data_IF_736569625325
#
_entry.id   IF_736569625325
#
_cell.length_a   1.000
_cell.length_b   1.000
_cell.length_c   1.000
_cell.angle_alpha   90.00
_cell.angle_beta   90.00
_cell.angle_gamma   90.00
#
_symmetry.space_group_name_H-M   'P 1'
#
loop_
_entity.id
_entity.type
_entity.pdbx_description
1 polymer ?
#
# COMPACT_ATOMS: atom_id res chain seq x y z
N UNK A 1 -17.95 -8.41 -6.10
CA UNK A 1 -17.14 -9.80 -5.78
C UNK A 1 -15.55 -9.04 -6.04
N UNK A 2 -15.22 -9.51 -4.52
CA UNK A 2 -13.47 -9.75 -4.37
C UNK A 2 -12.95 -10.44 -6.23
N UNK A 3 -11.31 -9.43 -6.06
CA UNK A 3 -10.71 -10.23 -6.93
C UNK A 3 -10.60 -11.88 -6.63
N UNK A 4 -10.58 -12.93 -7.06
CA UNK A 4 -10.98 -14.22 -7.20
C UNK A 4 -9.73 -15.06 -8.11
N UNK A 5 -9.01 -15.85 -7.57
CA UNK A 5 -7.97 -16.71 -8.54
C UNK A 5 -7.80 -17.72 -8.68
N UNK A 6 -8.24 -18.63 -9.93
CA UNK A 6 -8.28 -20.35 -10.23
C UNK A 6 -7.18 -20.57 -11.30
N UNK A 7 -6.51 -21.61 -11.30
CA UNK A 7 -5.70 -22.33 -11.73
C UNK A 7 -6.41 -23.24 -12.65
N UNK A 8 -6.12 -22.78 -13.94
CA UNK A 8 -6.48 -23.59 -15.52
C UNK A 8 -5.98 -24.83 -15.17
N UNK A 9 -6.83 -25.67 -15.52
CA UNK A 9 -5.85 -26.97 -15.61
C UNK A 9 -5.18 -27.24 -16.60
N UNK A 10 -4.26 -27.14 -17.03
CA UNK A 10 -2.93 -27.48 -18.16
C UNK A 10 -2.37 -28.81 -17.92
N UNK A 11 -2.04 -29.39 -19.30
CA UNK A 11 -1.16 -30.76 -19.24
C UNK A 11 -0.48 -30.34 -19.97
N UNK A 12 0.17 -29.26 -20.71
CA UNK A 12 1.33 -28.70 -21.29
C UNK A 12 2.39 -28.56 -20.50
N UNK A 13 3.62 -28.98 -20.71
CA UNK A 13 4.64 -28.76 -20.15
C UNK A 13 5.04 -27.33 -20.40
N UNK A 14 5.68 -26.71 -18.93
CA UNK A 14 5.79 -25.58 -19.14
C UNK A 14 5.22 -24.47 -19.33
N UNK A 15 3.84 -25.12 -18.97
CA UNK A 15 2.69 -23.88 -19.37
C UNK A 15 1.61 -23.72 -18.53
N UNK A 16 1.40 -22.56 -17.70
CA UNK A 16 0.51 -22.35 -16.48
C UNK A 16 -0.33 -21.51 -17.09
N UNK A 17 -1.39 -21.38 -16.39
CA UNK A 17 -2.66 -20.48 -16.43
C UNK A 17 -3.97 -20.14 -15.32
N UNK A 18 -4.08 -19.11 -15.53
CA UNK A 18 -4.72 -18.86 -14.30
C UNK A 18 -6.24 -17.63 -14.72
N UNK A 19 -7.04 -18.24 -14.34
CA UNK A 19 -8.50 -17.37 -14.42
C UNK A 19 -8.17 -16.55 -12.72
N UNK A 20 -8.15 -14.93 -13.13
CA UNK A 20 -8.54 -13.73 -12.59
C UNK A 20 -10.04 -13.60 -12.64
N UNK A 21 -11.07 -13.35 -11.63
CA UNK A 21 -12.54 -13.34 -11.95
C UNK A 21 -12.43 -12.43 -11.11
N UNK A 22 -12.63 -10.97 -11.61
CA UNK A 22 -13.46 -9.71 -10.55
C UNK A 22 -14.51 -9.18 -11.10
N UNK A 23 -14.73 -8.16 -11.76
CA UNK A 23 -16.53 -7.38 -12.62
C UNK A 23 -16.02 -8.44 -13.81
N UNK A 24 -15.25 -8.46 -14.54
CA UNK A 24 -14.78 -9.11 -16.01
C UNK A 24 -13.42 -10.50 -15.34
N UNK A 25 -13.82 -11.16 -16.23
CA UNK A 25 -12.78 -12.49 -16.20
C UNK A 25 -11.58 -12.18 -17.45
N UNK A 26 -10.52 -12.22 -16.45
CA UNK A 26 -9.25 -12.21 -17.31
C UNK A 26 -8.64 -13.45 -17.23
N UNK A 27 -7.77 -14.25 -18.23
CA UNK A 27 -6.45 -15.18 -18.04
C UNK A 27 -5.35 -14.90 -18.60
N UNK A 28 -4.56 -15.28 -17.69
CA UNK A 28 -2.77 -14.84 -17.68
C UNK A 28 -2.60 -16.11 -17.70
N UNK A 29 -1.84 -16.71 -19.02
CA UNK A 29 -0.90 -17.40 -19.66
C UNK A 29 0.53 -17.18 -19.53
N UNK A 30 1.22 -17.81 -17.98
CA UNK A 30 2.60 -18.14 -18.22
C UNK A 30 3.66 -19.40 -19.22
N UNK A 31 4.02 -18.98 -20.29
CA UNK A 31 4.67 -20.22 -21.34
C UNK A 31 6.41 -20.20 -21.05
N UNK A 32 7.11 -20.45 -20.88
CA UNK A 32 8.52 -21.08 -21.18
C UNK A 32 9.27 -22.17 -22.24
N UNK A 33 8.98 -21.24 -23.03
CA UNK A 33 9.49 -21.70 -25.10
C UNK A 33 11.10 -22.13 -25.23
N UNK A 34 11.28 -23.23 -24.38
CA UNK A 34 12.88 -23.50 -24.00
C UNK A 34 13.26 -23.92 -25.47
N UNK A 35 14.52 -23.55 -26.16
CA UNK A 35 14.97 -23.68 -27.09
C UNK A 35 15.37 -25.68 -27.58
N UNK A 36 15.41 -26.43 -26.34
CA UNK A 36 15.82 -27.30 -26.45
C UNK A 36 14.45 -28.74 -26.97
N UNK A 37 13.19 -28.05 -27.11
CA UNK A 37 12.37 -28.27 -27.37
C UNK A 37 11.24 -28.20 -29.25
N UNK A 38 10.81 -28.74 -29.13
CA UNK A 38 10.13 -28.70 -30.34
C UNK A 38 8.43 -27.69 -29.73
N UNK A 39 8.50 -26.61 -29.90
CA UNK A 39 7.20 -25.67 -29.56
C UNK A 39 6.10 -25.85 -31.16
N UNK A 40 4.98 -26.15 -30.49
CA UNK A 40 3.82 -25.91 -31.35
C UNK A 40 3.09 -24.64 -30.59
N UNK A 41 2.84 -23.54 -31.15
CA UNK A 41 1.78 -22.72 -30.55
C UNK A 41 0.72 -23.14 -30.69
N UNK A 42 0.37 -23.92 -31.66
CA UNK A 42 -1.47 -23.96 -32.02
C UNK A 42 -1.88 -24.50 -30.57
N UNK A 43 -0.28 -25.47 -29.72
CA UNK A 43 -1.26 -26.34 -28.61
C UNK A 43 -1.73 -25.39 -27.46
N UNK A 44 -1.00 -24.31 -27.60
CA UNK A 44 -1.69 -23.18 -26.68
C UNK A 44 -3.02 -22.33 -27.32
N UNK A 45 -3.30 -22.41 -27.93
CA UNK A 45 -4.90 -22.18 -28.70
C UNK A 45 -5.52 -22.37 -27.73
N UNK A 46 -5.95 -23.66 -27.32
CA UNK A 46 -6.90 -24.17 -26.28
C UNK A 46 -6.93 -23.49 -24.85
N UNK A 47 -6.18 -22.77 -24.72
CA UNK A 47 -6.05 -21.81 -23.17
C UNK A 47 -6.33 -20.81 -23.67
N UNK A 48 -6.05 -19.93 -25.39
CA UNK A 48 -7.14 -18.68 -25.33
C UNK A 48 -7.98 -18.03 -25.07
N UNK A 49 -8.60 -17.36 -23.89
CA UNK A 49 -9.51 -17.29 -23.85
C UNK A 49 -10.06 -15.51 -24.73
N UNK A 50 -11.41 -14.81 -24.13
CA UNK A 50 -11.79 -13.57 -25.12
C UNK A 50 -10.93 -12.60 -24.64
N UNK A 51 -10.53 -12.32 -23.63
CA UNK A 51 -9.70 -11.70 -22.49
C UNK A 51 -8.57 -12.09 -21.91
N UNK A 52 -7.29 -12.07 -22.79
CA UNK A 52 -5.83 -12.84 -21.99
C UNK A 52 -4.95 -12.15 -22.11
N UNK A 53 -3.87 -12.49 -21.14
CA UNK A 53 -2.54 -12.57 -21.70
C UNK A 53 -1.39 -13.77 -21.44
N UNK A 54 -0.54 -13.97 -22.64
CA UNK A 54 0.17 -14.64 -22.80
C UNK A 54 1.77 -14.47 -21.94
N UNK A 55 2.19 -14.36 -20.97
CA UNK A 55 3.59 -13.52 -20.74
C UNK A 55 4.58 -15.10 -20.77
N UNK A 56 5.42 -15.13 -21.55
CA UNK A 56 6.73 -15.87 -21.72
C UNK A 56 7.98 -15.37 -21.58
N UNK A 57 9.52 -16.28 -21.47
CA UNK A 57 10.58 -16.68 -22.25
C UNK A 57 9.74 -17.57 -23.53
N UNK A 58 9.93 -16.67 -24.63
CA UNK A 58 9.47 -17.42 -26.11
C UNK A 58 10.78 -18.02 -27.02
N UNK A 59 11.92 -17.56 -26.35
CA UNK A 59 12.87 -17.69 -26.97
C UNK A 59 13.28 -17.36 -28.31
N UNK A 60 12.47 -16.28 -28.82
CA UNK A 60 12.12 -16.04 -30.45
C UNK A 60 12.35 -14.59 -30.19
N UNK A 61 13.14 -13.84 -30.64
CA UNK A 61 13.32 -12.43 -31.07
C UNK A 61 12.26 -11.65 -31.95
N UNK A 62 11.61 -11.03 -31.68
CA UNK A 62 10.13 -10.89 -32.95
C UNK A 62 10.87 -9.93 -33.84
N UNK A 63 11.85 -9.35 -34.46
CA UNK A 63 12.43 -8.17 -34.95
C UNK A 63 13.78 -9.01 -35.56
N UNK A 64 14.50 -10.36 -34.71
CA UNK A 64 15.60 -10.40 -35.30
C UNK A 64 15.64 -11.99 -35.79
N UNK A 65 14.79 -13.03 -35.37
CA UNK A 65 14.84 -14.28 -35.54
C UNK A 65 13.59 -14.67 -37.39
N UNK A 66 13.67 -13.51 -38.30
CA UNK A 66 12.83 -14.42 -39.57
C UNK A 66 11.92 -15.14 -39.16
N UNK A 67 11.75 -16.37 -39.74
CA UNK A 67 10.97 -17.43 -39.77
C UNK A 67 10.04 -18.06 -38.59
N UNK A 68 11.47 -17.51 -37.15
CA UNK A 68 10.82 -18.30 -36.37
C UNK A 68 9.81 -17.34 -35.69
N UNK A 69 10.16 -15.77 -35.74
CA UNK A 69 9.46 -14.77 -35.44
C UNK A 69 8.41 -14.56 -36.34
N UNK A 70 8.08 -14.75 -38.03
CA UNK A 70 6.87 -15.49 -38.51
C UNK A 70 5.82 -16.14 -38.13
N UNK A 71 6.47 -17.32 -37.72
CA UNK A 71 5.21 -18.38 -37.48
C UNK A 71 4.66 -18.15 -36.00
N UNK A 72 5.12 -17.38 -34.80
CA UNK A 72 4.98 -17.12 -33.60
C UNK A 72 3.73 -15.79 -33.75
N UNK A 73 4.28 -14.91 -34.74
CA UNK A 73 3.39 -13.66 -34.96
C UNK A 73 2.04 -14.08 -35.72
N UNK A 74 2.07 -15.12 -36.98
CA UNK A 74 1.09 -15.77 -37.79
C UNK A 74 0.20 -16.53 -36.73
N UNK A 75 0.30 -17.11 -35.58
CA UNK A 75 -0.30 -18.06 -34.81
C UNK A 75 -0.74 -16.88 -33.93
N UNK A 76 -0.40 -16.13 -33.45
CA UNK A 76 -0.78 -14.89 -32.55
C UNK A 76 -1.73 -14.41 -33.52
N UNK A 77 -1.88 -13.73 -34.67
CA UNK A 77 -2.93 -13.02 -34.83
C UNK A 77 -3.89 -14.01 -35.40
N UNK A 78 -4.00 -15.31 -35.72
CA UNK A 78 -4.99 -16.56 -35.90
C UNK A 78 -5.86 -16.40 -34.60
N UNK A 79 -4.96 -15.87 -33.07
CA UNK A 79 -5.63 -16.05 -32.18
C UNK A 79 -6.13 -14.54 -31.61
N UNK A 80 -6.18 -13.83 -32.73
CA UNK A 80 -6.38 -12.13 -31.90
C UNK A 80 -5.70 -11.42 -30.83
N UNK A 81 -3.72 -12.25 -30.76
CA UNK A 81 -2.91 -11.58 -29.81
C UNK A 81 -1.93 -10.74 -30.21
N UNK A 82 -1.96 -9.73 -29.58
CA UNK A 82 -1.21 -8.35 -30.06
C UNK A 82 0.08 -8.50 -29.64
N UNK A 83 1.37 -8.41 -30.10
CA UNK A 83 2.55 -8.78 -29.20
C UNK A 83 2.43 -6.72 -28.46
N UNK A 84 3.42 -7.29 -27.16
CA UNK A 84 3.64 -5.81 -26.50
C UNK A 84 5.08 -6.67 -25.73
N UNK A 85 6.13 -5.79 -26.61
CA UNK A 85 7.46 -6.05 -26.96
C UNK A 85 8.15 -4.61 -25.97
N UNK A 86 8.70 -5.29 -24.62
CA UNK A 86 9.48 -4.14 -23.94
C UNK A 86 10.80 -3.33 -24.80
N UNK A 87 10.94 -2.22 -24.25
CA UNK A 87 11.87 -0.99 -25.00
C UNK A 87 13.39 -1.56 -24.34
N UNK A 88 13.92 -2.63 -24.03
CA UNK A 88 14.76 -2.80 -23.50
C UNK A 88 15.29 -4.93 -23.78
N UNK A 89 16.46 -5.12 -24.19
CA UNK A 89 16.46 -6.68 -24.43
C UNK A 89 16.48 -7.21 -22.53
N UNK A 90 16.02 -8.47 -22.71
CA UNK A 90 15.31 -9.84 -21.86
C UNK A 90 16.72 -10.09 -21.78
N UNK A 91 17.24 -10.90 -22.60
CA UNK A 91 18.69 -11.50 -22.47
C UNK A 91 20.02 -11.02 -21.80
N UNK A 92 20.84 -11.53 -20.90
CA UNK A 92 21.70 -10.52 -20.40
C UNK A 92 23.03 -11.47 -21.31
N UNK A 93 22.33 -12.58 -22.17
CA UNK A 93 23.46 -13.46 -22.86
C UNK A 93 23.78 -12.75 -24.29
N UNK A 94 22.66 -12.52 -25.00
CA UNK A 94 22.86 -12.12 -26.63
C UNK A 94 22.08 -10.39 -27.04
N UNK A 95 21.68 -9.92 -25.59
CA UNK A 95 21.27 -8.61 -26.14
C UNK A 95 20.18 -8.74 -26.58
N UNK A 96 18.99 -9.68 -26.68
CA UNK A 96 18.01 -10.16 -27.16
C UNK A 96 16.56 -9.89 -26.65
N UNK A 97 15.67 -9.40 -27.53
CA UNK A 97 14.14 -9.51 -26.89
C UNK A 97 13.38 -10.78 -26.98
N UNK A 98 13.48 -11.50 -26.17
CA UNK A 98 13.52 -12.99 -26.05
C UNK A 98 12.03 -13.16 -24.66
N UNK A 99 11.80 -12.14 -23.76
CA UNK A 99 10.49 -12.26 -23.15
C UNK A 99 9.65 -11.05 -23.16
N UNK A 100 8.87 -11.60 -23.44
CA UNK A 100 7.55 -10.20 -23.34
C UNK A 100 5.97 -11.14 -23.24
N UNK A 101 5.11 -10.22 -24.06
CA UNK A 101 3.86 -10.40 -23.64
C UNK A 101 3.07 -10.65 -24.88
N UNK A 102 1.93 -11.72 -25.00
CA UNK A 102 0.95 -11.78 -26.38
C UNK A 102 -0.29 -11.39 -25.71
N UNK A 103 -1.29 -10.22 -26.14
CA UNK A 103 -2.40 -10.01 -25.47
C UNK A 103 -3.50 -10.03 -26.27
N UNK A 104 -4.81 -9.97 -25.65
CA UNK A 104 -6.37 -9.81 -26.66
C UNK A 104 -6.87 -9.52 -25.75
N UNK A 105 -7.65 -8.77 -26.16
CA UNK A 105 -8.97 -8.44 -25.56
C UNK A 105 -8.46 -7.17 -24.12
N UNK A 106 -7.51 -6.90 -24.42
CA UNK A 106 -6.26 -6.66 -23.14
C UNK A 106 -5.44 -5.29 -23.63
N UNK A 107 -5.34 -3.93 -23.63
CA UNK A 107 -4.09 -3.88 -23.72
C UNK A 107 -3.37 -3.28 -21.77
N UNK A 108 -2.02 -3.60 -22.20
CA UNK A 108 -0.98 -3.61 -21.58
C UNK A 108 0.53 -3.04 -21.30
N UNK A 109 0.79 -2.42 -20.67
CA UNK A 109 1.91 -2.40 -20.81
C UNK A 109 3.19 -3.09 -20.58
N UNK A 110 4.45 -3.67 -21.04
CA UNK A 110 5.48 -4.25 -20.76
C UNK A 110 6.94 -3.64 -20.64
N UNK A 111 7.66 -3.68 -19.51
CA UNK A 111 8.74 -2.98 -19.29
C UNK A 111 9.92 -4.43 -18.96
N UNK A 112 10.96 -4.04 -18.92
CA UNK A 112 11.92 -4.88 -18.73
C UNK A 112 13.14 -4.08 -17.26
N UNK A 113 12.57 -4.79 -16.17
CA UNK A 113 13.08 -4.23 -14.98
C UNK A 113 14.59 -4.80 -14.49
N UNK A 114 15.31 -3.20 -15.29
CA UNK A 114 16.80 -3.34 -14.48
C UNK A 114 17.21 -3.51 -12.90
N UNK A 115 17.98 -4.22 -12.79
CA UNK A 115 18.44 -4.94 -11.63
C UNK A 115 19.29 -5.69 -11.59
N UNK A 116 20.07 -5.87 -10.37
CA UNK A 116 20.82 -7.06 -10.10
C UNK A 116 19.81 -8.89 -9.77
N UNK A 117 20.26 -9.59 -10.74
CA UNK A 117 19.53 -11.10 -10.88
C UNK A 117 20.34 -11.84 -11.02
N UNK A 118 19.89 -13.07 -10.43
CA UNK A 118 20.68 -14.10 -10.28
C UNK A 118 20.41 -15.02 -11.48
N UNK A 119 19.52 -14.86 -12.35
CA UNK A 119 19.32 -15.61 -14.33
C UNK A 119 19.73 -14.68 -14.66
N UNK A 120 20.11 -15.03 -15.76
CA UNK A 120 20.91 -14.81 -17.29
C UNK A 120 19.09 -14.03 -17.97
N UNK A 121 18.27 -13.81 -17.65
CA UNK A 121 17.27 -13.37 -18.06
C UNK A 121 16.97 -11.65 -17.11
N UNK A 122 16.75 -11.19 -17.84
CA UNK A 122 15.76 -9.54 -16.79
C UNK A 122 14.56 -10.18 -17.12
N UNK A 123 14.11 -9.50 -15.88
CA UNK A 123 12.39 -10.08 -15.28
C UNK A 123 11.64 -8.63 -16.58
N UNK A 124 10.62 -9.01 -17.28
CA UNK A 124 9.78 -8.59 -17.75
C UNK A 124 8.27 -7.47 -16.56
N UNK A 125 8.15 -6.25 -16.61
CA UNK A 125 6.90 -6.21 -15.99
C UNK A 125 5.40 -5.77 -16.50
N UNK A 126 4.87 -6.15 -16.27
CA UNK A 126 3.36 -5.26 -16.47
C UNK A 126 2.27 -4.61 -15.83
N UNK A 127 1.33 -4.05 -15.76
CA UNK A 127 0.70 -3.51 -15.03
C UNK A 127 -0.99 -3.46 -15.71
N UNK A 128 -1.41 -4.35 -15.56
CA UNK A 128 -2.86 -5.54 -16.10
C UNK A 128 -4.13 -4.70 -15.64
N UNK A 129 -4.47 -3.53 -16.01
CA UNK A 129 -6.22 -3.22 -15.40
C UNK A 129 -7.22 -4.22 -15.29
N UNK A 130 -7.24 -4.17 -14.01
CA UNK A 130 -8.72 -4.82 -13.49
C UNK A 130 -9.48 -4.26 -13.47
N UNK A 131 -10.64 -4.53 -13.92
CA UNK A 131 -12.02 -3.87 -13.24
C UNK A 131 -12.51 -4.28 -12.35
N UNK A 132 -12.69 -3.57 -10.84
CA UNK A 132 -13.35 -3.63 -10.27
C UNK A 132 -14.37 -2.55 -9.44
N UNK A 133 -15.82 -2.78 -9.96
CA UNK A 133 -16.52 -1.55 -9.54
C UNK A 133 -16.60 -1.29 -8.04
N UNK A 134 -16.41 -2.54 -7.31
CA UNK A 134 -16.43 -2.67 -5.57
C UNK A 134 -15.28 -1.93 -5.32
N UNK A 135 -15.51 -0.73 -4.41
CA UNK A 135 -14.59 -0.23 -3.32
C UNK A 135 -14.08 -1.60 -2.40
N UNK A 136 -12.58 -2.09 -2.85
CA UNK A 136 -11.48 -3.22 -2.42
C UNK A 136 -11.63 -2.96 -0.76
N UNK A 137 -11.21 -1.05 -0.33
CA UNK A 137 -11.42 -1.05 1.27
C UNK A 137 -12.54 -1.37 1.66
N UNK A 138 -13.70 -0.73 1.21
CA UNK A 138 -15.42 -0.80 1.42
C UNK A 138 -15.40 -2.30 1.50
N UNK A 139 -15.39 -3.31 0.64
CA UNK A 139 -15.75 -4.77 1.10
C UNK A 139 -14.55 -5.02 1.89
N UNK A 140 -13.47 -5.18 2.19
CA UNK A 140 -13.17 -5.28 3.13
C UNK A 140 -12.85 -4.96 4.55
N UNK A 141 -13.66 -3.19 4.85
CA UNK A 141 -14.00 -3.16 5.99
C UNK A 141 -15.61 -3.67 6.16
N UNK A 142 -16.54 -3.68 5.54
CA UNK A 142 -18.19 -4.17 5.50
C UNK A 142 -18.44 -5.55 5.94
N UNK A 143 -19.44 -6.01 6.62
CA UNK A 143 -19.80 -7.42 6.74
C UNK A 143 -18.52 -8.32 7.67
N UNK A 144 -17.97 -7.86 8.68
CA UNK A 144 -17.12 -8.64 9.32
C UNK A 144 -17.53 -9.14 10.38
N UNK A 145 -17.02 -10.22 10.71
CA UNK A 145 -17.81 -11.13 11.94
C UNK A 145 -16.02 -11.72 12.70
N UNK A 146 -16.36 -11.97 13.89
CA UNK A 146 -15.62 -12.95 14.69
C UNK A 146 -16.21 -13.35 15.71
N UNK A 147 -15.63 -13.89 16.70
CA UNK A 147 -15.76 -14.74 17.64
C UNK A 147 -14.68 -14.74 18.67
N UNK A 148 -14.82 -15.24 19.70
CA UNK A 148 -13.49 -15.09 20.90
C UNK A 148 -13.41 -16.85 21.39
N UNK A 149 -11.94 -17.24 21.24
CA UNK A 149 -11.68 -18.52 21.73
C UNK A 149 -11.21 -18.17 22.82
N UNK A 150 -10.97 -18.82 24.16
CA UNK A 150 -10.69 -18.79 25.43
C UNK A 150 -10.52 -20.48 25.50
N UNK A 151 -9.60 -20.91 26.31
CA UNK A 151 -9.22 -22.33 26.17
C UNK A 151 -10.06 -23.71 25.57
N UNK A 152 -9.96 -23.10 24.24
CA UNK A 152 -10.49 -24.34 23.36
C UNK A 152 -11.94 -23.69 23.28
N UNK A 153 -12.90 -23.10 24.06
CA UNK A 153 -14.07 -22.80 23.87
C UNK A 153 -14.56 -21.39 22.66
N UNK A 154 -15.55 -21.52 22.41
CA UNK A 154 -15.71 -20.36 20.97
C UNK A 154 -16.81 -19.87 21.54
N UNK A 155 -17.30 -18.43 21.36
CA UNK A 155 -18.11 -17.89 21.35
C UNK A 155 -19.12 -18.11 19.83
N UNK A 156 -20.33 -17.46 20.31
CA UNK A 156 -21.37 -17.06 18.70
C UNK A 156 -20.31 -16.70 18.19
N UNK A 157 -20.52 -16.44 16.77
CA UNK A 157 -20.35 -15.28 16.03
C UNK A 157 -20.86 -13.80 15.90
N UNK A 158 -20.60 -13.09 15.81
CA UNK A 158 -20.95 -11.63 16.18
C UNK A 158 -20.50 -10.25 14.98
N UNK A 159 -20.74 -9.57 14.67
CA UNK A 159 -20.94 -8.43 13.46
C UNK A 159 -19.59 -7.38 13.99
N UNK A 160 -18.70 -7.12 13.57
CA UNK A 160 -17.39 -6.34 13.69
C UNK A 160 -18.17 -4.77 13.30
N UNK A 161 -18.77 -3.51 13.91
CA UNK A 161 -19.09 -2.88 13.75
C UNK A 161 -17.95 -1.44 13.22
N UNK A 162 -16.55 -1.39 13.71
CA UNK A 162 -15.84 -0.30 13.88
C UNK A 162 -14.40 -1.06 14.01
N UNK A 163 -13.31 -0.12 13.58
CA UNK A 163 -11.78 -0.71 13.76
C UNK A 163 -11.43 -1.62 12.46
N UNK A 164 -10.05 -1.68 12.13
CA UNK A 164 -9.67 -2.20 11.24
C UNK A 164 -9.54 -3.90 12.06
N UNK A 165 -9.14 -5.08 10.87
CA UNK A 165 -8.79 -6.20 11.29
C UNK A 165 -7.21 -6.30 12.06
N UNK A 166 -6.82 -6.96 13.42
CA UNK A 166 -5.53 -6.95 13.62
C UNK A 166 -4.88 -8.18 12.98
N UNK A 167 -3.72 -7.59 12.30
CA UNK A 167 -2.46 -8.44 11.68
C UNK A 167 -2.73 -8.51 10.22
N UNK A 168 -3.90 -7.25 10.05
CA UNK A 168 -3.34 -7.05 8.20
C UNK A 168 -2.75 -6.00 8.19
N UNK A 169 -1.94 -6.18 6.98
CA UNK A 169 -0.72 -4.77 6.28
C UNK A 169 -1.51 -3.81 5.80
N UNK A 170 -2.72 -3.79 5.15
CA UNK A 170 -3.91 -2.94 5.23
C UNK A 170 -4.38 -2.11 6.31
N UNK A 171 -4.42 -2.34 7.34
CA UNK A 171 -4.99 -1.91 8.94
C UNK A 171 -4.23 -0.89 9.28
N UNK A 172 -2.68 -0.50 9.13
CA UNK A 172 -1.92 0.60 9.84
C UNK A 172 -1.94 1.34 8.35
N UNK A 173 -2.15 1.13 6.86
CA UNK A 173 -1.82 1.90 5.96
C UNK A 173 -3.58 2.69 6.03
N UNK A 174 -4.29 2.27 5.99
CA UNK A 174 -5.67 3.08 6.19
C UNK A 174 -6.08 3.58 7.25
N UNK A 175 -4.96 3.41 8.75
CA UNK A 175 -5.10 4.33 9.90
C UNK A 175 -4.42 5.20 9.48
N UNK A 176 -3.35 5.54 8.78
CA UNK A 176 -2.02 6.60 8.82
C UNK A 176 -2.98 7.39 7.49
N UNK A 177 -3.63 6.95 6.61
CA UNK A 177 -4.38 7.58 5.17
C UNK A 177 -5.46 8.26 5.78
N UNK A 178 -5.88 7.89 7.21
CA UNK A 178 -7.07 8.36 7.67
C UNK A 178 -6.93 9.48 8.34
N UNK A 179 -5.93 9.67 8.98
CA UNK A 179 -5.32 10.72 9.97
C UNK A 179 -4.07 11.58 9.52
N UNK A 180 -3.77 11.65 7.69
CA UNK A 180 -2.57 11.93 6.99
C UNK A 180 -2.93 14.13 7.20
N UNK A 181 -3.72 14.25 6.94
CA UNK A 181 -4.46 15.99 7.34
C UNK A 181 -4.43 16.32 8.65
N UNK A 182 -4.24 15.23 9.79
CA UNK A 182 -4.06 15.64 11.44
C UNK A 182 -3.15 16.77 11.06
N UNK A 183 -2.32 17.10 10.54
CA UNK A 183 -1.04 18.25 11.06
C UNK A 183 -1.63 19.46 10.30
N UNK A 184 -2.44 19.11 9.32
CA UNK A 184 -2.96 20.88 9.04
C UNK A 184 -3.71 21.43 10.66
N UNK A 185 -4.83 20.93 10.87
CA UNK A 185 -5.39 21.41 12.09
C UNK A 185 -4.11 21.74 13.49
N UNK A 186 -2.80 21.39 13.66
CA UNK A 186 -2.01 21.89 14.50
C UNK A 186 -1.05 22.75 14.17
N UNK A 187 -1.92 23.95 13.41
CA UNK A 187 -0.89 25.24 13.21
C UNK A 187 -0.18 25.70 14.48
N UNK A 188 0.93 26.65 14.17
CA UNK A 188 1.48 27.45 15.14
C UNK A 188 2.26 25.94 16.13
N UNK A 189 2.50 24.56 15.60
CA UNK A 189 3.09 23.48 16.30
C UNK A 189 4.14 23.10 15.23
N UNK A 190 5.03 22.36 16.10
CA UNK A 190 6.00 20.87 15.08
C UNK A 190 5.69 19.81 15.44
N UNK A 191 4.90 19.09 14.49
CA UNK A 191 4.24 17.89 15.09
C UNK A 191 4.84 16.60 14.11
N UNK A 192 4.85 15.91 15.03
CA UNK A 192 5.52 14.24 14.72
C UNK A 192 4.58 13.57 14.70
N UNK A 193 3.90 12.24 13.89
CA UNK A 193 3.08 11.31 14.01
C UNK A 193 4.15 10.04 13.57
N UNK A 194 3.18 9.34 14.66
CA UNK A 194 4.01 7.33 14.73
C UNK A 194 2.88 6.56 14.81
N UNK A 195 2.32 5.90 13.64
CA UNK A 195 0.87 5.22 13.47
C UNK A 195 0.02 6.12 15.17
N UNK A 196 -0.50 5.58 15.57
CA UNK A 196 -1.46 6.28 16.51
C UNK A 196 -1.16 7.37 17.58
N UNK A 197 0.79 7.44 17.22
CA UNK A 197 1.34 8.34 18.46
C UNK A 197 1.60 9.74 17.40
N UNK A 198 0.60 10.54 18.48
CA UNK A 198 1.19 11.50 18.13
C UNK A 198 2.11 12.78 19.19
N UNK A 199 3.14 13.59 18.85
CA UNK A 199 3.59 14.34 19.56
C UNK A 199 3.45 16.29 19.03
N UNK A 200 3.22 17.04 19.29
CA UNK A 200 2.92 18.08 19.17
C UNK A 200 3.67 19.35 20.27
N UNK A 201 5.00 19.79 19.25
CA UNK A 201 5.71 20.71 20.55
C UNK A 201 5.11 22.14 20.08
N UNK A 202 5.03 22.82 21.14
CA UNK A 202 4.86 24.53 20.83
C UNK A 202 5.75 24.97 21.70
N UNK A 203 6.61 26.60 20.87
CA UNK A 203 7.21 27.41 21.05
C UNK A 203 6.79 28.94 21.21
N UNK A 204 7.15 29.42 22.39
CA UNK A 204 6.56 31.00 22.26
C UNK A 204 7.68 32.04 23.19
N UNK A 205 7.56 33.29 22.93
CA UNK A 205 8.21 34.02 24.03
C UNK A 205 6.93 34.45 24.86
N UNK A 206 7.27 33.93 26.08
CA UNK A 206 6.89 34.32 27.82
C UNK A 206 6.46 36.25 27.57
N UNK A 207 4.95 36.38 27.97
CA UNK A 207 5.07 37.69 28.58
C UNK A 207 4.49 38.75 27.17
N UNK A 208 4.20 37.84 25.98
CA UNK A 208 3.04 38.11 24.88
C UNK A 208 2.27 37.46 24.84
N UNK A 209 0.91 37.95 24.26
CA UNK A 209 -0.68 37.59 24.68
C UNK A 209 -0.39 36.82 23.14
N UNK A 210 -0.22 35.83 23.03
CA UNK A 210 -0.10 34.86 21.79
C UNK A 210 -1.08 34.12 22.09
N UNK A 211 -2.32 34.71 21.45
CA UNK A 211 -3.46 33.32 21.34
C UNK A 211 -3.01 32.28 19.80
N UNK A 212 -2.14 31.16 20.44
CA UNK A 212 -1.72 30.46 19.43
C UNK A 212 -3.15 29.07 19.61
N UNK A 213 -4.09 29.76 18.52
CA UNK A 213 -5.53 28.85 18.39
C UNK A 213 -5.33 27.55 17.96
N UNK A 214 -5.35 26.74 18.77
CA UNK A 214 -5.33 25.16 18.45
C UNK A 214 -6.89 24.97 18.30
N UNK A 215 -7.49 25.06 17.18
CA UNK A 215 -9.00 25.13 16.93
C UNK A 215 -8.87 23.99 15.72
N UNK A 216 -10.35 23.14 16.23
CA UNK A 216 -11.69 23.57 15.13
C UNK A 216 -12.63 24.60 15.70
N UNK A 217 -12.45 24.39 17.21
CA UNK A 217 -13.13 25.04 18.12
C UNK A 217 -13.09 25.64 19.49
N UNK A 218 -11.60 26.70 19.42
CA UNK A 218 -11.21 27.43 20.38
C UNK A 218 -10.41 26.21 21.79
N UNK A 219 -9.38 26.19 22.14
CA UNK A 219 -8.44 26.24 23.31
C UNK A 219 -7.32 27.44 22.89
N UNK A 220 -7.31 28.30 24.08
CA UNK A 220 -6.48 29.34 24.32
C UNK A 220 -5.60 29.02 25.43
N UNK A 221 -4.32 28.69 25.14
CA UNK A 221 -3.27 29.03 26.64
C UNK A 221 -3.18 30.06 26.91
N UNK A 222 -3.02 30.35 28.30
CA UNK A 222 -2.67 31.66 28.52
C UNK A 222 -1.81 31.37 29.46
N UNK A 223 -0.54 32.01 29.47
CA UNK A 223 0.53 31.92 30.24
C UNK A 223 1.16 33.32 30.80
N UNK A 224 1.10 33.56 32.32
CA UNK A 224 1.76 34.64 33.24
C UNK A 224 3.45 34.38 33.29
N UNK A 225 4.00 35.25 33.73
CA UNK A 225 5.36 35.47 33.98
C UNK A 225 6.30 34.49 33.70
N UNK A 226 7.68 35.48 33.59
CA UNK A 226 8.59 34.96 32.93
C UNK A 226 9.46 34.37 32.71
N UNK A 227 10.02 33.19 31.98
CA UNK A 227 11.10 32.06 31.18
C UNK A 227 10.54 31.66 29.86
N UNK A 228 11.17 31.13 29.09
CA UNK A 228 10.83 30.74 27.72
C UNK A 228 10.03 29.25 27.98
N UNK A 229 8.94 29.14 27.53
CA UNK A 229 8.01 27.58 27.19
C UNK A 229 8.49 26.90 26.35
N UNK A 230 8.70 25.60 26.00
CA UNK A 230 8.06 24.69 24.94
C UNK A 230 7.08 23.76 25.53
N UNK A 231 5.91 23.72 25.25
CA UNK A 231 4.90 23.22 25.17
C UNK A 231 4.81 21.54 24.38
N UNK A 232 4.99 20.62 25.42
CA UNK A 232 4.84 18.93 24.53
C UNK A 232 3.56 18.56 24.73
N UNK A 233 2.51 18.43 23.87
CA UNK A 233 1.59 17.56 23.70
C UNK A 233 1.55 16.43 23.03
N UNK A 234 1.62 15.35 23.93
CA UNK A 234 0.93 14.01 23.37
C UNK A 234 -0.55 13.03 23.62
N UNK A 235 -0.59 12.84 22.80
CA UNK A 235 -2.56 12.88 23.15
C UNK A 235 -2.62 10.73 22.32
N UNK A 236 -2.22 10.14 22.75
CA UNK A 236 -3.56 9.20 23.09
C UNK A 236 -2.99 8.03 24.07
N UNK A 237 -3.41 6.76 24.20
CA UNK A 237 -3.14 5.98 25.00
C UNK A 237 -2.84 5.94 26.95
N UNK A 238 -3.68 5.10 27.55
CA UNK A 238 -3.70 4.87 28.99
C UNK A 238 -1.82 4.33 29.46
N UNK A 239 -1.11 4.53 28.58
CA UNK A 239 0.23 4.36 28.88
C UNK A 239 0.83 5.70 28.82
N UNK A 240 0.28 6.58 28.62
CA UNK A 240 0.83 8.06 28.87
C UNK A 240 2.08 8.60 30.34
N UNK A 241 2.63 8.16 30.11
CA UNK A 241 4.55 8.42 31.08
C UNK A 241 4.89 9.60 31.20
N UNK A 242 4.81 10.11 32.46
CA UNK A 242 4.94 11.28 32.70
C UNK A 242 6.46 11.37 33.14
N UNK A 243 7.75 12.53 32.18
CA UNK A 243 9.22 12.47 32.12
C UNK A 243 9.51 13.91 32.82
N UNK A 244 9.93 13.96 33.65
CA UNK A 244 10.19 15.94 33.57
C UNK A 244 10.51 15.99 35.22
N UNK A 245 11.87 16.61 35.44
CA UNK A 245 12.43 17.02 36.73
C UNK A 245 12.03 18.74 36.87
N UNK A 246 11.69 18.66 37.76
CA UNK A 246 11.87 20.29 38.05
C UNK A 246 12.78 20.79 38.96
N UNK A 247 13.38 21.78 38.69
CA UNK A 247 14.93 22.52 40.16
C UNK A 247 14.48 24.06 39.48
N UNK A 248 13.68 24.95 40.53
CA UNK A 248 13.26 26.54 40.81
C UNK A 248 14.29 26.73 40.90
N UNK A 249 14.90 27.99 40.76
CA UNK A 249 15.85 28.85 41.44
C UNK A 249 14.90 30.15 41.27
N UNK A 250 15.25 30.97 42.98
CA UNK A 250 14.48 32.29 43.38
C UNK A 250 13.26 32.55 43.05
N UNK A 251 12.71 32.64 44.40
CA UNK A 251 11.80 33.49 45.08
C UNK A 251 10.96 34.30 44.04
N UNK A 252 9.68 33.37 43.76
CA UNK A 252 8.36 34.18 44.41
C UNK A 252 6.87 32.59 44.02
N UNK A 253 6.19 32.15 45.42
CA UNK A 253 5.06 31.30 45.08
C UNK A 253 3.91 31.70 44.09
N UNK A 254 4.97 31.85 42.56
CA UNK A 254 3.28 31.93 41.68
C UNK A 254 2.98 30.58 40.76
N UNK A 255 2.39 30.25 41.36
CA UNK A 255 1.52 28.72 40.79
C UNK A 255 1.01 28.94 39.54
N UNK A 256 1.30 28.19 38.27
CA UNK A 256 1.04 28.36 37.34
C UNK A 256 -0.30 27.62 37.49
N UNK A 257 -1.62 28.64 36.68
CA UNK A 257 -2.73 27.63 36.94
C UNK A 257 -3.17 27.32 35.50
N UNK A 258 -3.92 25.97 34.80
CA UNK A 258 -4.29 26.36 33.69
C UNK A 258 -5.40 25.04 33.72
N UNK A 259 -6.46 25.78 32.65
CA UNK A 259 -7.86 25.33 32.68
C UNK A 259 -8.42 24.97 31.66
N UNK A 260 -8.68 23.59 31.07
CA UNK A 260 -9.25 23.37 30.06
C UNK A 260 -10.61 22.65 30.03
N UNK A 261 -11.53 22.99 29.03
CA UNK A 261 -12.84 22.57 28.94
C UNK A 261 -12.50 21.39 27.60
N UNK A 262 -13.55 19.80 27.98
CA UNK A 262 -13.25 19.16 27.21
C UNK A 262 -14.58 18.60 26.49
N UNK A 263 -14.35 18.22 24.79
CA UNK A 263 -15.41 18.00 24.30
C UNK A 263 -15.23 16.45 23.32
N UNK A 264 -14.50 15.84 23.75
CA UNK A 264 -14.58 14.23 23.55
C UNK A 264 -13.80 13.28 24.76
N UNK A 265 -14.44 11.90 24.71
CA UNK A 265 -13.90 11.44 26.08
C UNK A 265 -13.07 10.62 26.07
N UNK A 266 -11.35 11.04 25.57
CA UNK A 266 -10.25 10.50 25.66
C UNK A 266 -9.51 11.92 26.33
N UNK A 267 -9.13 11.44 27.38
CA UNK A 267 -7.55 12.58 27.91
C UNK A 267 -7.02 12.96 27.40
N UNK A 268 -6.62 14.22 27.52
CA UNK A 268 -5.43 15.38 27.00
C UNK A 268 -4.65 15.42 27.91
N UNK A 269 -3.53 14.53 27.79
CA UNK A 269 -2.21 15.33 28.75
C UNK A 269 -1.09 16.34 27.83
N UNK A 270 -0.83 17.66 28.54
CA UNK A 270 -0.53 18.62 28.11
C UNK A 270 0.91 18.84 28.84
N UNK A 271 1.89 18.79 28.76
CA UNK A 271 3.28 18.83 29.04
C UNK A 271 3.92 20.47 28.90
N UNK A 272 4.90 20.99 29.22
CA UNK A 272 5.26 22.24 29.59
C UNK A 272 6.82 21.92 29.71
N UNK A 273 8.13 21.91 29.03
CA UNK A 273 9.10 22.20 30.08
C UNK A 273 9.87 23.46 28.91
N UNK A 274 10.79 24.09 29.92
CA UNK A 274 10.93 25.20 29.77
C UNK A 274 12.63 25.26 29.55
N UNK A 275 13.47 25.76 28.74
CA UNK A 275 15.33 26.14 28.22
C UNK A 275 15.72 26.54 28.69
N UNK A 276 16.72 26.29 29.77
CA UNK A 276 17.68 27.37 30.11
C UNK A 276 18.53 28.00 29.21
#
# INVERSE_FOLDING_TARGET
MGIQVTRVDCKLPNVCAIDVKADESLRIIGVYASDSRSWSWEEISTLIASKCVVFGDFNVDVFQDGNKSEKLLHWADMNSLAPFIPDAPTSLRSNRVIDYALARGININVQTQKGNTTSDHLPILSSIPISIKQNLVEAWLRNRRAFIEVNGSKSRWFNIGKGGPQGGILTPCLFIAYHCDMGQFLSGCTSHFFADDLAAIVSGQIGLSTSTVISPTTTSIRVTNTTTITAVAMVNSPSTTLIGKISSTSNDDAGIEIEFTYMYSSPLLIILALKN
#
